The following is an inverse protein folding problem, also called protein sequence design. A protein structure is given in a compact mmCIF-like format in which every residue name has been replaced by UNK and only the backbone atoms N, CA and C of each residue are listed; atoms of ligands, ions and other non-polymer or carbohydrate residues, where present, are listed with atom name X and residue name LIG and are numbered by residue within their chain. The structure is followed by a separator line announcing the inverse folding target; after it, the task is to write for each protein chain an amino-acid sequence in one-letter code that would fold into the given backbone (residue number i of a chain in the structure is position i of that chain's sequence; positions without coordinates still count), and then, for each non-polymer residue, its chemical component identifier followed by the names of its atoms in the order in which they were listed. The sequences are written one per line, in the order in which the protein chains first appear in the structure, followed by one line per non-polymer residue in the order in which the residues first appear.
data_IF_456259109349
#
_entry.id   IF_456259109349
#
_cell.length_a   1.000
_cell.length_b   1.000
_cell.length_c   1.000
_cell.angle_alpha   90.00
_cell.angle_beta   90.00
_cell.angle_gamma   90.00
#
_symmetry.space_group_name_H-M   'P 1'
#
loop_
_entity.id
_entity.type
_entity.pdbx_description
1 polymer ?
#
# COMPACT_ATOMS: atom_id res chain seq x y z
N UNK A 1 11.54 -0.52 -6.48
CA UNK A 1 11.48 -2.28 -5.66
C UNK A 1 11.40 -2.44 -4.41
N UNK A 2 11.19 -3.72 -4.31
CA UNK A 2 10.59 -3.80 -2.47
C UNK A 2 12.42 -3.40 -1.53
N UNK A 3 13.49 -3.24 -2.10
CA UNK A 3 14.79 -2.91 -1.74
C UNK A 3 14.06 -1.81 -1.47
N UNK A 4 13.95 -0.43 -2.25
CA UNK A 4 13.44 0.83 -2.06
C UNK A 4 12.80 1.31 -0.51
N UNK A 5 11.83 -0.25 -0.79
CA UNK A 5 11.12 0.03 0.86
C UNK A 5 11.79 -0.40 2.28
N UNK A 6 12.74 -0.98 2.19
CA UNK A 6 14.22 -1.29 3.16
C UNK A 6 14.42 0.23 3.76
N UNK A 7 15.40 0.93 1.82
CA UNK A 7 15.95 2.39 2.28
C UNK A 7 15.13 3.32 3.00
N UNK A 8 13.53 3.12 2.41
CA UNK A 8 12.86 4.58 3.08
C UNK A 8 12.34 4.00 4.09
N UNK A 9 12.21 3.22 4.90
CA UNK A 9 12.00 2.16 6.45
C UNK A 9 13.32 3.17 7.03
N UNK A 10 14.11 2.26 6.84
CA UNK A 10 15.24 2.58 7.39
C UNK A 10 16.23 4.51 7.92
N UNK A 11 15.53 4.86 6.17
CA UNK A 11 15.27 6.59 6.83
C UNK A 11 14.54 7.29 7.47
N UNK A 12 13.41 6.79 7.27
CA UNK A 12 12.35 7.29 8.61
C UNK A 12 12.51 6.72 9.98
N UNK A 13 13.48 5.24 10.05
CA UNK A 13 14.17 4.97 11.22
C UNK A 13 15.19 5.70 12.11
N UNK A 14 16.27 6.34 11.04
CA UNK A 14 17.34 6.74 11.49
C UNK A 14 17.04 8.24 11.74
N UNK A 15 15.94 8.73 11.39
CA UNK A 15 15.44 10.23 11.78
C UNK A 15 14.16 10.33 12.16
N UNK A 16 13.64 9.07 12.98
CA UNK A 16 12.75 9.08 13.74
C UNK A 16 12.46 10.00 15.06
N UNK A 17 13.33 10.26 15.66
CA UNK A 17 13.41 10.96 17.30
C UNK A 17 13.32 12.66 16.52
N UNK A 18 14.43 12.84 15.26
CA UNK A 18 14.35 14.17 14.94
C UNK A 18 13.61 15.10 14.23
N UNK A 19 12.28 14.20 14.12
CA UNK A 19 10.89 14.97 13.48
C UNK A 19 9.67 14.59 13.82
N UNK A 20 8.62 15.33 13.72
CA UNK A 20 7.16 14.79 14.21
C UNK A 20 6.34 14.72 13.39
N UNK A 21 7.00 14.12 11.99
CA UNK A 21 6.21 13.38 11.12
C UNK A 21 6.99 13.70 9.97
N UNK A 22 6.71 12.59 9.08
CA UNK A 22 7.32 12.13 7.57
C UNK A 22 6.18 12.50 6.42
N UNK A 23 7.30 13.45 5.54
CA UNK A 23 6.36 13.40 4.09
C UNK A 23 6.94 12.74 3.28
N UNK A 24 6.72 11.45 2.54
CA UNK A 24 7.33 10.79 0.95
C UNK A 24 6.48 10.93 -0.13
N UNK A 25 7.34 11.64 -1.06
CA UNK A 25 6.57 11.78 -2.45
C UNK A 25 7.21 10.71 -3.50
N UNK A 26 5.83 10.83 -3.67
CA UNK A 26 6.17 8.97 -4.48
C UNK A 26 5.65 8.98 -5.25
N UNK A 27 5.65 8.39 -6.82
CA UNK A 27 5.26 8.02 -8.03
C UNK A 27 3.86 7.17 -7.88
N UNK A 28 2.58 7.81 -8.67
CA UNK A 28 1.29 6.80 -7.87
C UNK A 28 1.21 5.91 -8.52
N UNK A 29 1.78 5.43 -9.33
CA UNK A 29 1.76 3.38 -10.08
C UNK A 29 1.98 2.33 -8.87
N UNK A 30 2.82 2.65 -8.17
CA UNK A 30 3.57 1.71 -7.14
C UNK A 30 3.37 2.20 -5.83
N UNK A 31 2.57 3.53 -5.07
CA UNK A 31 2.26 3.80 -4.13
C UNK A 31 1.62 3.27 -3.11
N UNK A 32 0.41 2.28 -4.02
CA UNK A 32 -0.14 1.58 -2.81
C UNK A 32 0.33 0.21 -2.39
N UNK A 33 1.48 -0.17 -2.65
CA UNK A 33 2.23 -0.98 -2.82
C UNK A 33 3.44 -0.78 -1.43
N UNK A 34 3.72 0.53 -1.83
CA UNK A 34 5.07 1.19 -0.80
C UNK A 34 3.98 1.40 0.73
N UNK A 35 3.08 2.09 0.48
CA UNK A 35 2.35 2.69 1.49
C UNK A 35 2.10 1.33 2.19
N UNK A 36 1.20 0.15 1.97
CA UNK A 36 0.93 -1.17 2.31
C UNK A 36 2.25 -1.32 2.86
N UNK A 37 3.62 -2.12 2.50
CA UNK A 37 4.62 -2.74 3.18
C UNK A 37 5.59 -1.66 4.04
N UNK A 38 5.30 -0.06 4.12
CA UNK A 38 5.93 0.74 4.78
C UNK A 38 5.38 0.40 6.06
N UNK A 39 3.71 0.18 6.38
CA UNK A 39 2.75 0.02 7.17
C UNK A 39 2.96 -1.45 8.11
N UNK A 40 3.96 -2.04 7.34
CA UNK A 40 3.81 -3.82 8.16
C UNK A 40 5.49 -3.57 8.44
N UNK A 41 6.31 -2.96 7.89
CA UNK A 41 8.04 -2.41 8.39
C UNK A 41 7.95 -1.76 9.33
N UNK A 42 7.26 -0.46 9.44
CA UNK A 42 7.09 0.86 10.49
C UNK A 42 5.64 0.42 12.03
N UNK A 43 6.44 -0.81 12.54
CA UNK A 43 4.81 -0.83 13.35
C UNK A 43 4.85 0.09 14.77
N UNK A 44 3.97 0.03 14.57
CA UNK A 44 4.01 1.44 16.06
C UNK A 44 3.88 2.62 15.82
N UNK A 45 4.39 3.24 14.87
CA UNK A 45 4.73 4.46 14.80
C UNK A 45 3.48 5.40 15.50
N UNK A 46 3.81 6.02 15.97
CA UNK A 46 3.51 7.37 16.69
C UNK A 46 3.16 8.16 16.13
N UNK A 47 3.80 9.02 15.46
CA UNK A 47 4.06 9.92 13.95
C UNK A 47 3.09 10.15 13.02
N UNK A 48 2.80 10.76 12.15
CA UNK A 48 2.66 10.37 10.98
C UNK A 48 3.52 10.08 10.19
N UNK A 49 3.13 9.46 8.84
CA UNK A 49 4.14 9.13 7.94
C UNK A 49 2.98 9.29 6.47
N UNK A 50 3.13 10.37 6.37
CA UNK A 50 2.11 11.02 4.86
C UNK A 50 2.58 10.30 3.36
N UNK A 51 2.09 9.54 2.89
CA UNK A 51 2.91 9.36 1.35
C UNK A 51 1.93 9.76 0.45
N UNK A 52 2.79 10.78 -0.55
CA UNK A 52 2.08 11.65 -1.69
C UNK A 52 2.37 11.73 -2.65
N UNK A 53 1.75 12.28 -3.84
CA UNK A 53 2.51 12.30 -5.25
C UNK A 53 1.53 12.95 -6.31
N UNK A 54 1.14 12.92 -7.47
CA UNK A 54 0.70 14.20 -8.21
C UNK A 54 0.52 13.01 -9.84
N UNK A 55 -0.82 13.42 -10.33
CA UNK A 55 -1.02 12.66 -11.83
C UNK A 55 -0.50 13.69 -12.95
N UNK A 56 -0.23 15.11 -12.48
CA UNK A 56 0.33 15.95 -13.38
C UNK A 56 1.79 16.77 -12.34
N UNK A 57 2.62 16.80 -13.39
CA UNK A 57 4.45 16.81 -12.86
C UNK A 57 3.94 18.87 -11.96
N UNK A 58 4.87 18.87 -11.00
CA UNK A 58 4.47 20.02 -10.42
C UNK A 58 4.81 21.37 -11.08
N UNK A 59 6.01 21.20 -12.55
CA UNK A 59 6.17 22.33 -13.03
C UNK A 59 5.26 22.54 -14.18
N UNK A 60 3.91 21.74 -14.40
CA UNK A 60 3.00 22.18 -15.55
C UNK A 60 1.99 23.58 -14.29
N UNK A 61 1.28 24.67 -15.25
CA UNK A 61 0.47 25.39 -14.61
C UNK A 61 -0.61 24.86 -13.93
N UNK A 62 -1.10 23.54 -14.45
CA UNK A 62 -2.74 23.06 -13.73
C UNK A 62 -1.85 21.47 -12.88
N UNK A 63 -1.33 21.81 -12.13
CA UNK A 63 -0.57 20.35 -11.14
C UNK A 63 -1.54 20.26 -9.96
N UNK A 64 -1.99 19.19 -10.13
CA UNK A 64 -2.51 18.61 -8.53
C UNK A 64 -1.22 18.24 -7.08
N UNK A 65 0.19 18.35 -7.52
CA UNK A 65 1.45 18.29 -7.20
C UNK A 65 1.12 19.21 -5.75
N UNK A 66 0.88 20.35 -5.90
CA UNK A 66 0.74 21.69 -4.96
C UNK A 66 0.34 21.65 -3.94
N UNK A 67 -1.30 20.93 -4.47
CA UNK A 67 -2.14 20.67 -3.44
C UNK A 67 -1.87 19.43 -2.40
N UNK A 68 -1.44 18.87 -2.95
CA UNK A 68 -1.33 16.78 -2.55
C UNK A 68 -0.33 17.39 -1.48
N UNK A 69 1.19 17.68 -1.98
CA UNK A 69 2.32 18.16 -0.52
C UNK A 69 1.93 19.09 0.30
N UNK A 70 1.14 20.39 0.20
CA UNK A 70 0.50 20.95 1.26
C UNK A 70 -0.34 20.34 2.18
N UNK A 71 -1.42 19.43 1.32
CA UNK A 71 -2.35 18.42 2.12
C UNK A 71 -1.33 17.56 2.74
N UNK A 72 -0.46 17.06 2.32
CA UNK A 72 0.55 15.28 3.27
C UNK A 72 1.29 16.37 4.27
N UNK A 73 2.08 17.43 4.03
CA UNK A 73 2.69 18.26 5.15
C UNK A 73 1.70 18.86 6.17
N UNK A 74 0.17 19.01 5.97
CA UNK A 74 -0.40 19.79 6.85
C UNK A 74 -0.83 18.10 7.62
N UNK A 75 -1.13 17.37 7.48
CA UNK A 75 -1.59 15.85 7.76
C UNK A 75 -0.49 15.32 8.79
N UNK A 76 1.12 15.39 8.31
CA UNK A 76 1.95 15.13 8.54
C UNK A 76 2.50 15.93 9.92
N UNK A 77 1.67 16.96 10.23
CA UNK A 77 1.88 18.23 11.52
C UNK A 77 0.57 17.36 12.64
N UNK A 78 -0.40 16.39 12.20
CA UNK A 78 -1.09 15.46 12.88
C UNK A 78 -0.76 15.33 14.00
N UNK A 79 -1.45 15.08 15.40
CA UNK A 79 -1.01 14.16 16.85
C UNK A 79 -1.67 12.68 16.57
N UNK A 80 -0.93 12.44 15.07
CA UNK A 80 -1.78 10.98 14.80
C UNK A 80 -0.34 9.87 14.49
N UNK A 81 -0.68 9.08 14.52
CA UNK A 81 0.44 7.83 14.50
C UNK A 81 0.14 6.83 13.39
N UNK A 82 1.14 6.18 12.44
CA UNK A 82 1.37 5.32 11.49
C UNK A 82 1.49 5.61 9.63
N UNK A 83 1.37 5.10 9.21
CA UNK A 83 1.52 5.04 7.64
C UNK A 83 -0.07 5.51 6.99
N UNK A 84 0.15 6.39 6.02
CA UNK A 84 -1.11 7.02 4.95
C UNK A 84 -0.29 7.36 4.01
N UNK A 85 -1.86 6.87 2.75
CA UNK A 85 -1.77 7.56 1.97
C UNK A 85 -2.81 9.34 1.74
N UNK A 86 -1.78 10.56 1.41
CA UNK A 86 -2.57 11.71 1.18
C UNK A 86 -3.04 11.86 -0.05
N UNK A 87 -3.63 12.27 -0.41
CA UNK A 87 -4.30 12.36 -2.29
C UNK A 87 -5.46 12.90 -2.60
N UNK A 88 -5.61 14.08 -2.79
CA UNK A 88 -7.00 14.43 -3.31
C UNK A 88 -7.67 15.34 -2.35
N UNK A 89 -7.16 15.66 -1.04
CA UNK A 89 -7.53 16.38 0.12
C UNK A 89 -8.61 14.75 0.71
N UNK A 90 -7.95 13.72 0.60
CA UNK A 90 -7.94 12.33 1.05
C UNK A 90 -7.00 11.91 2.24
N UNK A 91 -7.40 11.22 3.39
CA UNK A 91 -6.25 10.45 4.16
C UNK A 91 -6.68 9.34 3.95
N UNK A 92 -6.02 8.45 3.76
CA UNK A 92 -6.79 7.12 3.29
C UNK A 92 -5.59 6.13 4.13
N UNK A 93 -5.63 5.18 5.43
CA UNK A 93 -4.87 4.60 5.78
C UNK A 93 -3.80 3.72 4.49
N UNK A 94 -2.92 3.60 4.85
CA UNK A 94 -1.45 2.81 4.02
C UNK A 94 -1.81 1.88 3.15
N UNK A 95 -2.66 0.60 4.26
CA UNK A 95 -2.86 -0.72 4.08
C UNK A 95 -4.31 -0.94 2.92
N UNK A 96 -4.93 0.29 3.01
CA UNK A 96 -6.55 0.36 2.15
C UNK A 96 -6.59 1.22 1.40
N UNK A 97 -5.29 1.57 0.65
CA UNK A 97 -5.06 2.64 -0.38
C UNK A 97 -4.80 1.41 -1.74
N UNK A 98 -5.99 2.15 -2.64
CA UNK A 98 -5.61 1.65 -4.08
C UNK A 98 -5.59 2.54 -5.18
N UNK A 99 -5.23 2.20 -6.50
CA UNK A 99 -4.80 3.11 -7.60
C UNK A 99 -6.21 2.78 -8.39
N UNK A 100 -7.16 3.73 -8.35
CA UNK A 100 -8.77 3.05 -8.74
C UNK A 100 -8.53 4.00 -10.39
N UNK A 101 -8.15 4.87 -10.99
CA UNK A 101 -7.86 5.45 -11.63
C UNK A 101 -6.61 6.04 -12.33
N UNK A 102 -6.24 6.04 -13.62
CA UNK A 102 -5.01 6.41 -14.17
C UNK A 102 -4.74 7.88 -14.70
N UNK A 103 -5.53 8.55 -14.96
CA UNK A 103 -5.88 10.20 -15.46
C UNK A 103 -6.77 11.06 -14.75
N UNK A 104 -7.62 10.43 -13.87
CA UNK A 104 -8.57 11.67 -12.99
C UNK A 104 -7.33 11.74 -11.53
N UNK A 105 -7.31 13.28 -10.95
CA UNK A 105 -7.11 13.27 -9.85
C UNK A 105 -7.63 12.86 -8.71
N UNK A 106 -8.71 12.15 -8.30
CA UNK A 106 -9.10 11.39 -7.34
C UNK A 106 -8.70 9.64 -7.99
N UNK A 107 -7.51 10.05 -8.04
CA UNK A 107 -6.37 8.48 -8.28
C UNK A 107 -6.78 7.10 -6.93
N UNK A 108 -6.87 7.86 -6.08
CA UNK A 108 -6.43 6.70 -5.02
C UNK A 108 -8.53 6.43 -4.08
N UNK A 109 -8.53 5.47 -3.86
CA UNK A 109 -9.61 4.70 -3.06
C UNK A 109 -8.92 4.37 -1.86
N UNK A 110 -10.24 4.20 -0.95
CA UNK A 110 -10.30 3.43 0.56
C UNK A 110 -11.04 1.96 0.09
N UNK A 111 -10.44 1.29 0.38
CA UNK A 111 -11.00 0.14 -0.36
C UNK A 111 -11.51 -0.47 0.99
N UNK A 112 -12.79 -1.25 1.33
CA UNK A 112 -13.36 -1.93 2.13
C UNK A 112 -13.33 -1.44 4.09
N UNK A 113 -12.69 -0.09 3.68
CA UNK A 113 -12.27 0.82 4.66
C UNK A 113 -12.65 2.52 4.63
N UNK A 114 -13.03 3.02 5.66
CA UNK A 114 -13.39 4.21 5.36
C UNK A 114 -11.87 5.11 5.22
N UNK A 115 -12.54 6.48 4.80
CA UNK A 115 -11.45 7.10 4.84
C UNK A 115 -11.13 7.78 6.34
N UNK A 116 -9.36 7.78 6.51
CA UNK A 116 -9.10 8.58 7.73
C UNK A 116 -9.55 10.06 8.11
N UNK A 117 -9.16 10.35 7.26
CA UNK A 117 -10.02 11.90 7.32
C UNK A 117 -9.83 12.55 6.00
N UNK A 118 -10.52 13.94 5.83
CA UNK A 118 -10.39 14.35 4.31
C UNK A 118 -9.59 16.02 4.85
N UNK A 119 -9.42 16.55 3.89
CA UNK A 119 -8.97 17.98 3.87
C UNK A 119 -9.28 19.16 2.86
N UNK A 120 -9.84 19.68 3.87
CA UNK A 120 -10.87 20.57 3.19
C UNK A 120 -10.31 22.08 4.18
N UNK A 121 -10.55 23.27 2.95
CA UNK A 121 -10.04 24.92 3.80
C UNK A 121 -9.19 25.04 4.73
N UNK A 122 -7.35 24.10 4.13
CA UNK A 122 -6.60 24.25 5.28
C UNK A 122 -6.93 23.03 6.80
N UNK A 123 -8.09 22.57 6.99
CA UNK A 123 -8.26 22.13 7.97
C UNK A 123 -8.59 20.68 7.72
N UNK A 124 -7.92 19.40 8.76
CA UNK A 124 -7.65 18.19 9.11
C UNK A 124 -9.44 17.80 9.65
N UNK A 125 -10.35 16.90 8.98
CA UNK A 125 -11.71 16.45 9.42
C UNK A 125 -11.13 14.65 9.46
N UNK A 126 -11.28 14.40 10.47
CA UNK A 126 -11.15 12.71 11.01
C UNK A 126 -12.73 12.47 10.78
N UNK A 127 -12.84 11.45 9.91
CA UNK A 127 -13.67 10.81 9.85
C UNK A 127 -13.95 9.31 11.44
N UNK A 128 -13.11 8.74 11.41
CA UNK A 128 -13.11 8.26 12.57
C UNK A 128 -11.54 8.93 13.67
N UNK A 129 -11.51 8.55 14.86
CA UNK A 129 -10.97 8.54 15.76
C UNK A 129 -9.54 7.72 15.61
N UNK A 130 -8.43 7.69 15.44
CA UNK A 130 -7.26 7.21 15.07
C UNK A 130 -6.43 7.14 16.67
N UNK A 131 -6.22 5.93 16.77
CA UNK A 131 -5.74 5.27 18.36
C UNK A 131 -4.52 5.86 18.07
N UNK A 132 -3.40 6.52 18.79
CA UNK A 132 -2.23 6.29 19.00
C UNK A 132 -1.83 4.63 19.67
N UNK A 133 -0.60 4.00 19.00
CA UNK A 133 0.41 2.92 20.20
C UNK A 133 0.52 3.32 21.23
N UNK A 134 0.68 2.52 22.59
CA UNK A 134 1.17 3.30 23.54
C UNK A 134 2.65 2.62 23.12
N UNK A 135 3.30 1.51 22.55
CA UNK A 135 4.41 0.69 22.16
C UNK A 135 5.03 1.54 21.09
N UNK A 136 6.54 1.09 21.57
CA UNK A 136 7.77 2.34 20.72
C UNK A 136 7.54 1.64 19.59
N UNK A 137 8.34 2.67 18.27
CA UNK A 137 8.34 2.16 16.43
C UNK A 137 9.12 1.08 17.07
N UNK A 138 8.68 -0.06 16.09
CA UNK A 138 8.83 -1.22 15.90
C UNK A 138 9.52 -1.13 14.21
N UNK A 139 11.16 -1.97 13.94
CA UNK A 139 11.06 -1.71 12.39
C UNK A 139 11.26 -2.94 11.81
N UNK A 140 10.95 -3.66 11.44
CA UNK A 140 10.96 -4.95 10.51
C UNK A 140 10.93 -4.93 9.12
N UNK A 141 12.16 -5.16 8.64
CA UNK A 141 12.41 -4.67 7.37
C UNK A 141 12.60 -5.84 6.70
N UNK A 142 12.58 -7.15 7.15
CA UNK A 142 12.46 -8.71 6.81
C UNK A 142 11.41 -8.79 5.27
N UNK A 143 11.61 -9.16 4.72
CA UNK A 143 10.94 -9.27 3.63
C UNK A 143 11.43 -10.47 2.16
N UNK A 144 10.39 -11.58 2.11
CA UNK A 144 10.42 -12.50 0.75
C UNK A 144 10.06 -12.36 -0.22
N UNK A 145 10.79 -11.30 -1.64
CA UNK A 145 10.49 -10.85 -2.63
C UNK A 145 10.16 -12.26 -3.73
N UNK A 146 10.00 -13.61 -3.26
CA UNK A 146 10.00 -14.48 -4.71
C UNK A 146 8.23 -14.73 -3.64
N UNK A 147 8.01 -13.93 -4.50
CA UNK A 147 6.25 -14.15 -4.75
C UNK A 147 5.50 -13.94 -5.72
N UNK A 148 4.55 -14.15 -5.74
CA UNK A 148 3.76 -14.31 -7.60
C UNK A 148 2.32 -13.84 -7.18
N UNK A 149 1.89 -13.32 -8.11
CA UNK A 149 0.28 -12.87 -8.38
C UNK A 149 0.00 -13.23 -9.64
N UNK A 150 -1.38 -14.15 -9.29
CA UNK A 150 -1.65 -15.14 -10.47
C UNK A 150 -3.47 -14.83 -10.16
N UNK A 151 -3.42 -14.05 -11.90
CA UNK A 151 -5.17 -13.90 -11.86
C UNK A 151 -5.50 -15.15 -12.57
N UNK A 152 -6.77 -15.64 -12.07
CA UNK A 152 -7.07 -16.39 -12.58
C UNK A 152 -8.50 -16.08 -13.63
N UNK A 153 -8.32 -16.63 -14.88
CA UNK A 153 -9.46 -16.94 -15.84
C UNK A 153 -9.95 -17.61 -16.60
N UNK A 154 -11.13 -17.70 -17.21
CA UNK A 154 -11.55 -19.05 -18.04
C UNK A 154 -10.48 -19.30 -18.75
N UNK A 155 -9.68 -20.49 -18.98
CA UNK A 155 -8.87 -21.11 -20.05
C UNK A 155 -7.07 -21.28 -19.48
N UNK A 156 -7.29 -20.85 -18.32
CA UNK A 156 -5.67 -20.64 -17.37
C UNK A 156 -5.33 -22.58 -17.76
N UNK A 157 -4.11 -22.88 -17.65
CA UNK A 157 -3.96 -24.18 -18.10
C UNK A 157 -3.61 -24.52 -16.39
N UNK A 158 -3.85 -25.73 -15.95
CA UNK A 158 -3.35 -26.00 -14.52
C UNK A 158 -1.46 -26.40 -14.79
N UNK A 159 -1.41 -26.78 -15.81
CA UNK A 159 0.21 -26.70 -15.95
C UNK A 159 1.07 -25.60 -15.92
N UNK A 160 0.26 -24.71 -15.77
CA UNK A 160 0.81 -22.85 -15.31
C UNK A 160 1.23 -22.89 -13.99
N UNK A 161 0.55 -23.92 -13.24
CA UNK A 161 1.38 -23.69 -12.01
C UNK A 161 2.69 -24.66 -11.74
N UNK A 162 2.29 -25.12 -12.25
CA UNK A 162 3.69 -26.23 -12.16
C UNK A 162 5.51 -25.74 -12.48
N UNK A 163 4.97 -24.65 -13.03
CA UNK A 163 5.78 -23.22 -13.56
C UNK A 163 6.31 -22.84 -12.77
N UNK A 164 5.40 -22.52 -11.46
CA UNK A 164 5.74 -21.81 -10.39
C UNK A 164 7.39 -22.12 -8.92
N UNK A 165 6.74 -23.82 -8.95
CA UNK A 165 7.40 -23.93 -8.10
C UNK A 165 8.92 -23.99 -8.01
N UNK A 166 9.64 -24.33 -7.33
CA UNK A 166 11.11 -23.64 -7.08
C UNK A 166 11.35 -22.30 -7.24
N UNK A 167 10.31 -21.72 -7.89
CA UNK A 167 10.65 -20.39 -8.10
C UNK A 167 10.40 -19.13 -7.16
N UNK A 168 9.36 -19.63 -6.86
CA UNK A 168 8.31 -18.63 -5.80
C UNK A 168 8.18 -19.41 -4.24
N UNK A 169 8.35 -18.49 -3.28
CA UNK A 169 7.96 -19.08 -1.62
C UNK A 169 6.65 -18.64 -1.65
N UNK A 170 5.60 -18.18 -2.83
CA UNK A 170 4.23 -17.95 -2.03
C UNK A 170 3.50 -16.85 -3.52
N UNK A 171 2.46 -17.51 -3.46
CA UNK A 171 1.28 -17.23 -4.43
C UNK A 171 0.12 -16.47 -4.26
N UNK A 172 -0.15 -15.04 -4.31
CA UNK A 172 -1.44 -14.85 -4.16
C UNK A 172 -2.47 -14.91 -5.81
N UNK A 173 -3.11 -15.69 -5.52
CA UNK A 173 -4.01 -15.95 -6.81
C UNK A 173 -5.46 -15.36 -6.56
N UNK A 174 -5.43 -14.20 -7.77
CA UNK A 174 -6.64 -13.69 -8.20
C UNK A 174 -8.17 -14.01 -8.65
N UNK A 175 -8.87 -14.88 -7.99
CA UNK A 175 -9.84 -15.69 -7.89
C UNK A 175 -11.21 -14.74 -8.16
N UNK A 176 -12.02 -15.30 -8.97
CA UNK A 176 -13.35 -14.90 -8.84
C UNK A 176 -14.36 -14.05 -7.85
N UNK A 177 -14.80 -13.47 -7.95
CA UNK A 177 -15.80 -12.49 -7.11
C UNK A 177 -15.70 -12.96 -5.72
N UNK A 178 -16.81 -13.55 -4.98
CA UNK A 178 -16.31 -13.57 -3.38
C UNK A 178 -15.07 -14.97 -3.47
N UNK A 179 -14.43 -15.36 -3.97
CA UNK A 179 -13.32 -16.64 -4.16
C UNK A 179 -13.91 -17.69 -4.48
N UNK A 180 -13.18 -18.55 -5.55
CA UNK A 180 -13.62 -19.70 -5.77
C UNK A 180 -12.76 -19.92 -6.60
N UNK A 181 -12.29 -21.59 -6.79
CA UNK A 181 -11.01 -21.75 -7.20
C UNK A 181 -11.82 -23.50 -8.00
N UNK A 182 -11.21 -23.31 -10.11
CA UNK A 182 -11.91 -24.24 -10.53
C UNK A 182 -11.28 -25.46 -10.22
N UNK A 183 -12.50 -26.36 -10.51
CA UNK A 183 -12.07 -28.41 -9.83
C UNK A 183 -12.69 -29.44 -10.71
N UNK A 184 -13.68 -29.07 -11.66
CA UNK A 184 -14.48 -30.04 -12.41
C UNK A 184 -13.73 -30.43 -13.78
N UNK A 185 -13.21 -29.51 -14.70
CA UNK A 185 -12.48 -29.57 -16.12
C UNK A 185 -11.41 -29.17 -15.97
N UNK A 186 -11.01 -28.30 -15.31
CA UNK A 186 -8.63 -28.03 -15.38
C UNK A 186 -9.25 -27.88 -13.87
N UNK A 187 -8.70 -28.63 -13.23
CA UNK A 187 -8.35 -29.10 -12.04
C UNK A 187 -7.59 -28.16 -11.00
N UNK A 188 -7.67 -27.03 -11.12
CA UNK A 188 -6.68 -25.88 -10.65
C UNK A 188 -6.43 -25.88 -9.44
N UNK A 189 -6.73 -26.50 -8.61
CA UNK A 189 -7.13 -27.00 -7.10
C UNK A 189 -6.47 -27.92 -6.31
N UNK A 190 -5.96 -29.09 -7.51
CA UNK A 190 -5.33 -29.83 -7.11
C UNK A 190 -3.74 -29.05 -7.48
N UNK A 191 -3.32 -28.55 -8.67
CA UNK A 191 -2.04 -27.97 -8.85
C UNK A 191 -1.84 -26.65 -7.63
N UNK A 192 -2.97 -25.77 -6.72
CA UNK A 192 -2.72 -25.03 -5.78
C UNK A 192 -2.26 -26.16 -4.42
N UNK A 193 -2.52 -27.37 -4.56
CA UNK A 193 -2.42 -28.11 -3.36
C UNK A 193 -1.04 -28.82 -3.39
N UNK A 194 -0.34 -29.00 -4.48
CA UNK A 194 0.54 -29.36 -4.75
C UNK A 194 1.64 -28.43 -4.78
N UNK A 195 1.30 -27.06 -5.09
CA UNK A 195 1.92 -25.92 -4.48
C UNK A 195 2.27 -25.63 -3.44
N UNK A 196 1.43 -26.10 -2.53
CA UNK A 196 1.23 -25.77 -0.66
C UNK A 196 2.00 -26.81 -0.28
N UNK A 197 1.79 -28.01 -0.68
CA UNK A 197 2.91 -29.31 -0.18
C UNK A 197 4.27 -29.33 -0.34
N UNK A 198 4.15 -28.66 -1.75
CA UNK A 198 6.08 -28.22 -2.19
C UNK A 198 6.57 -26.95 -1.16
N UNK A 199 5.90 -26.45 -0.09
CA UNK A 199 6.30 -24.86 0.74
C UNK A 199 6.01 -23.73 0.06
N UNK A 200 5.40 -23.71 -0.80
CA UNK A 200 5.15 -22.12 -1.67
C UNK A 200 3.56 -22.01 -1.36
#
# INVERSE_FOLDING_TARGET
QPECWIEMAKAIEEHYNEYDGFVITHGTDTMAYTSAALSYMLQHSKKPIAITGSQIPISFSKTDAKRNIADAIRFACEETGGVYVVFDGRVIQGTRAIKLRTKSYDAFESINYPYVASIHDNTVEYTKSVGSSKEELTVNTSLCTDVAVVKLFPGIKPEFFDGLKDVYQGVVVESYGSGGIPFQVRNILAKLIELTNHGV
#
